data_IF_296061736061
#
_entry.id   IF_296061736061
#
_cell.length_a   1.000
_cell.length_b   1.000
_cell.length_c   1.000
_cell.angle_alpha   90.00
_cell.angle_beta   90.00
_cell.angle_gamma   90.00
#
_symmetry.space_group_name_H-M   'P 1'
#
loop_
_entity.id
_entity.type
_entity.pdbx_description
1 polymer ?
#
# COMPACT_ATOMS: atom_id res chain seq x y z
N UNK A 1 10.64 -16.18 -6.26
CA UNK A 1 9.82 -16.70 -5.01
C UNK A 1 9.92 -15.66 -3.77
N UNK A 2 8.65 -15.42 -3.94
CA UNK A 2 8.13 -13.73 -3.45
C UNK A 2 9.00 -14.03 -1.67
N UNK A 3 9.23 -12.59 -1.71
CA UNK A 3 9.51 -12.52 -0.25
C UNK A 3 8.90 -12.17 0.59
N UNK A 4 9.65 -12.70 2.35
CA UNK A 4 8.86 -13.42 3.20
C UNK A 4 8.27 -11.56 3.58
N UNK A 5 7.29 -11.85 4.40
CA UNK A 5 7.09 -10.43 4.48
C UNK A 5 7.56 -9.73 5.87
N UNK A 6 7.57 -8.42 6.53
CA UNK A 6 8.24 -8.20 7.74
C UNK A 6 7.80 -8.57 8.99
N UNK A 7 8.31 -9.06 9.96
CA UNK A 7 7.62 -9.51 11.36
C UNK A 7 7.45 -8.11 11.69
N UNK A 8 6.73 -9.13 13.06
CA UNK A 8 6.26 -7.82 14.23
C UNK A 8 7.32 -7.14 15.19
N UNK A 9 7.69 -5.46 15.28
CA UNK A 9 8.41 -4.77 15.67
C UNK A 9 9.55 -4.39 14.99
N UNK A 10 9.43 -5.30 13.63
CA UNK A 10 10.74 -4.66 12.67
C UNK A 10 10.46 -2.71 12.18
N UNK A 11 11.76 -2.71 12.01
CA UNK A 11 11.10 -1.16 11.52
C UNK A 11 10.78 -1.07 10.23
N UNK A 12 10.21 -0.34 9.86
CA UNK A 12 9.88 -0.12 8.07
C UNK A 12 11.01 0.18 7.36
N UNK A 13 11.09 -0.43 6.52
CA UNK A 13 12.44 -0.06 5.43
C UNK A 13 12.14 1.18 4.30
N UNK A 14 13.59 1.83 4.82
CA UNK A 14 13.30 2.94 4.07
C UNK A 14 12.70 3.66 2.88
N UNK A 15 12.08 4.13 1.97
CA UNK A 15 12.47 4.50 0.91
C UNK A 15 12.03 5.89 0.76
N UNK A 16 12.19 6.36 -0.52
CA UNK A 16 12.22 7.67 -1.62
C UNK A 16 11.52 7.42 -2.83
N UNK A 17 10.61 7.54 -3.14
CA UNK A 17 9.79 7.75 -4.20
C UNK A 17 8.91 8.49 -4.82
N UNK A 18 8.69 8.30 -6.31
CA UNK A 18 7.94 9.77 -7.39
C UNK A 18 6.42 9.13 -6.79
N UNK A 19 6.06 10.25 -6.39
CA UNK A 19 4.43 9.66 -6.00
C UNK A 19 3.08 10.79 -6.70
N UNK A 20 1.88 10.49 -6.33
CA UNK A 20 0.93 11.78 -6.98
C UNK A 20 -0.05 11.50 -6.01
N UNK A 21 -0.86 12.75 -5.69
CA UNK A 21 -2.05 12.47 -4.95
C UNK A 21 -3.53 13.09 -6.12
N UNK A 22 -4.56 12.87 -5.57
CA UNK A 22 -5.81 13.24 -6.25
C UNK A 22 -6.35 14.75 -6.49
N UNK A 23 -5.16 15.60 -6.07
CA UNK A 23 -5.46 17.26 -6.12
C UNK A 23 -5.96 18.09 -7.10
N UNK A 24 -5.93 16.98 -8.13
CA UNK A 24 -6.11 17.51 -10.11
C UNK A 24 -5.80 17.40 -10.58
N UNK A 25 -5.69 17.65 -12.05
CA UNK A 25 -5.72 17.41 -13.50
C UNK A 25 -4.07 17.34 -13.87
N UNK A 26 -3.97 16.15 -13.96
CA UNK A 26 -2.23 15.49 -14.21
C UNK A 26 -1.20 16.91 -14.96
N UNK A 27 -0.87 17.64 -14.30
CA UNK A 27 0.58 18.15 -14.63
C UNK A 27 1.08 17.47 -13.92
N UNK A 28 2.36 17.27 -15.35
CA UNK A 28 3.36 16.28 -14.78
C UNK A 28 4.47 16.87 -13.11
N UNK A 29 4.03 17.55 -12.70
CA UNK A 29 4.81 17.57 -11.59
C UNK A 29 4.59 16.29 -10.51
N UNK A 30 5.17 15.73 -10.54
CA UNK A 30 5.79 14.62 -9.48
C UNK A 30 6.23 14.34 -8.03
N UNK A 31 5.80 14.78 -6.95
CA UNK A 31 6.39 14.70 -5.79
C UNK A 31 6.97 13.70 -5.63
N UNK A 32 8.41 13.82 -4.85
CA UNK A 32 8.71 12.80 -4.02
C UNK A 32 8.39 12.55 -2.60
N UNK A 33 8.25 11.43 -2.14
CA UNK A 33 7.43 11.24 -0.98
C UNK A 33 8.86 10.08 -0.34
N UNK A 34 9.45 10.41 0.86
CA UNK A 34 10.32 9.39 1.88
C UNK A 34 9.66 9.03 3.17
N UNK A 35 9.95 8.51 3.11
CA UNK A 35 9.09 7.50 4.89
C UNK A 35 9.49 8.65 6.41
N UNK A 36 10.66 9.63 5.98
CA UNK A 36 10.35 10.46 6.90
C UNK A 36 9.56 11.95 6.86
N UNK A 37 8.57 11.73 5.67
CA UNK A 37 7.43 12.36 5.53
C UNK A 37 6.36 12.22 6.47
N UNK A 38 6.21 11.16 7.00
CA UNK A 38 4.97 10.36 7.52
C UNK A 38 5.64 10.34 8.71
N UNK A 39 4.92 11.43 9.86
CA UNK A 39 5.00 11.48 11.00
C UNK A 39 4.27 11.87 12.09
N UNK A 40 2.97 11.00 11.25
CA UNK A 40 1.57 10.41 12.44
C UNK A 40 2.27 9.69 13.20
N UNK A 41 1.00 9.59 14.09
CA UNK A 41 1.43 8.52 15.46
C UNK A 41 0.83 6.76 14.97
N UNK A 42 0.59 7.01 13.49
CA UNK A 42 0.26 5.42 12.54
C UNK A 42 0.61 6.06 11.62
N UNK A 43 1.15 4.85 10.70
CA UNK A 43 1.55 4.96 9.42
C UNK A 43 0.96 3.52 8.98
N UNK A 44 0.12 3.84 7.94
CA UNK A 44 -0.71 2.60 6.82
C UNK A 44 0.20 2.25 5.38
N UNK A 45 0.57 1.72 4.96
CA UNK A 45 1.36 1.48 3.41
C UNK A 45 0.93 0.56 3.26
N UNK A 46 0.56 0.78 1.96
CA UNK A 46 -0.80 -0.23 1.53
C UNK A 46 -0.25 -0.43 0.05
N UNK A 47 0.44 -2.00 -0.43
CA UNK A 47 0.96 -2.19 -1.54
C UNK A 47 -0.58 -2.58 -1.78
N UNK A 48 -0.99 -1.54 -3.37
CA UNK A 48 -1.70 -1.73 -4.00
C UNK A 48 -1.41 -1.67 -5.93
N UNK A 49 -2.60 -1.67 -6.51
CA UNK A 49 -2.20 -1.54 -8.16
C UNK A 49 -3.32 -1.13 -8.98
N UNK A 50 -3.51 -0.34 -10.12
CA UNK A 50 -4.68 -0.09 -10.95
C UNK A 50 -5.38 -1.41 -11.44
N UNK A 51 -4.92 -2.53 -11.74
CA UNK A 51 -5.46 -3.76 -12.56
C UNK A 51 -5.91 -4.74 -11.93
N UNK A 52 -5.92 -5.20 -10.44
CA UNK A 52 -6.33 -5.80 -9.43
C UNK A 52 -7.56 -5.78 -8.95
N UNK A 53 -8.75 -6.43 -9.70
CA UNK A 53 -10.33 -6.45 -8.96
C UNK A 53 -10.19 -6.06 -7.68
N UNK A 54 -9.51 -6.77 -6.82
CA UNK A 54 -9.24 -7.00 -5.32
C UNK A 54 -8.60 -5.22 -4.73
N UNK A 55 -7.78 -4.99 -5.41
CA UNK A 55 -7.06 -3.82 -5.00
C UNK A 55 -8.42 -2.69 -5.43
N UNK A 56 -8.45 -2.79 -6.54
CA UNK A 56 -9.68 -2.07 -6.58
C UNK A 56 -11.15 -1.54 -5.62
N UNK A 57 -11.50 -2.79 -5.11
CA UNK A 57 -12.56 -3.36 -5.13
C UNK A 57 -12.56 -2.76 -3.17
N UNK A 58 -10.87 -2.26 -2.38
CA UNK A 58 -10.89 -1.50 -1.48
C UNK A 58 -10.52 -0.29 -1.55
N UNK A 59 -10.69 0.29 -2.82
CA UNK A 59 -9.93 1.94 -2.60
C UNK A 59 -10.56 2.84 -1.72
N UNK A 60 -12.10 2.72 -1.83
CA UNK A 60 -13.04 3.44 -1.00
C UNK A 60 -12.62 3.20 0.96
N UNK A 61 -12.20 2.14 0.89
CA UNK A 61 -12.33 1.76 2.24
C UNK A 61 -10.68 2.23 2.48
N UNK A 62 -9.71 2.18 1.67
CA UNK A 62 -8.52 3.09 2.22
C UNK A 62 -8.57 4.67 2.27
N UNK A 63 -9.70 5.18 1.32
CA UNK A 63 -9.90 6.49 1.00
C UNK A 63 -10.60 6.69 2.61
N UNK A 64 -11.25 5.94 3.27
CA UNK A 64 -11.94 6.32 4.47
C UNK A 64 -11.38 5.96 5.62
N UNK A 65 -10.33 5.38 5.18
CA UNK A 65 -9.25 4.41 6.90
C UNK A 65 -8.75 6.38 6.95
N UNK A 66 -8.11 6.97 5.66
CA UNK A 66 -7.34 8.41 5.63
C UNK A 66 -8.31 9.42 6.09
N UNK A 67 -9.33 9.86 6.04
CA UNK A 67 -10.18 10.58 5.93
C UNK A 67 -10.66 10.15 7.64
N UNK A 68 -10.54 8.79 8.11
CA UNK A 68 -11.64 8.99 9.39
C UNK A 68 -10.41 9.19 10.60
N UNK A 69 -9.01 9.08 10.20
CA UNK A 69 -8.01 9.04 11.69
C UNK A 69 -7.18 10.03 11.13
N UNK A 70 -7.10 11.27 11.81
CA UNK A 70 -6.60 12.86 11.77
C UNK A 70 -5.05 12.22 11.94
N UNK A 71 -4.91 11.46 12.92
CA UNK A 71 -3.31 10.72 13.48
C UNK A 71 -2.89 9.67 12.95
N UNK A 72 -2.90 9.70 12.02
CA UNK A 72 -2.57 8.03 10.83
C UNK A 72 -2.40 9.01 9.61
N UNK A 73 -1.25 8.19 8.85
CA UNK A 73 -1.48 8.75 7.83
C UNK A 73 -1.16 7.73 6.61
N UNK A 74 -2.09 7.54 5.79
CA UNK A 74 -2.18 6.43 4.58
C UNK A 74 -0.99 6.70 3.59
N UNK A 75 -0.21 5.73 2.90
CA UNK A 75 0.53 5.75 1.37
C UNK A 75 0.28 4.83 1.00
N UNK A 76 -0.10 4.56 -0.52
CA UNK A 76 0.17 3.59 -1.28
C UNK A 76 1.19 3.18 -1.74
N UNK A 77 1.35 2.70 -2.17
CA UNK A 77 2.52 2.34 -3.10
C UNK A 77 2.14 1.12 -4.43
N UNK A 78 2.66 0.94 -5.75
CA UNK A 78 2.40 0.31 -6.92
C UNK A 78 3.80 -0.09 -7.24
N UNK A 79 4.38 -1.47 -7.16
CA UNK A 79 5.30 -1.66 -7.86
C UNK A 79 4.86 -3.22 -8.63
N UNK A 80 4.13 -3.04 -9.34
CA UNK A 80 4.01 -3.61 -9.93
C UNK A 80 4.52 -3.37 -11.53
N UNK A 81 4.96 -4.91 -12.36
CA UNK A 81 5.83 -4.83 -13.45
C UNK A 81 4.15 -3.98 -14.50
N UNK A 82 4.75 -2.95 -14.95
CA UNK A 82 3.89 -2.25 -16.18
C UNK A 82 4.38 -2.42 -17.73
N UNK A 83 5.62 -3.00 -17.60
CA UNK A 83 6.40 -2.77 -19.10
C UNK A 83 6.75 -4.12 -19.44
N UNK A 84 6.68 -4.36 -20.40
CA UNK A 84 6.36 -5.77 -21.58
C UNK A 84 8.30 -6.54 -21.39
N UNK A 85 9.12 -5.52 -21.87
CA UNK A 85 10.37 -5.89 -22.06
C UNK A 85 10.96 -6.25 -20.71
N UNK A 86 10.38 -6.03 -19.60
CA UNK A 86 10.97 -6.53 -18.18
C UNK A 86 10.13 -7.83 -17.46
N UNK A 87 9.17 -8.43 -18.53
CA UNK A 87 8.13 -9.33 -17.97
C UNK A 87 9.52 -10.56 -18.20
N UNK A 88 10.05 -11.19 -18.90
CA UNK A 88 10.10 -11.67 -19.31
C UNK A 88 9.91 -13.25 -19.84
N UNK A 89 8.67 -13.09 -20.02
CA UNK A 89 7.60 -14.27 -20.06
C UNK A 89 6.63 -14.18 -18.63
N UNK A 90 7.31 -13.27 -17.74
CA UNK A 90 6.23 -13.27 -16.98
C UNK A 90 4.36 -12.37 -17.01
N UNK A 91 3.58 -12.00 -15.99
CA UNK A 91 2.93 -11.02 -16.22
C UNK A 91 2.98 -9.74 -16.16
N UNK A 92 2.73 -8.54 -16.65
CA UNK A 92 2.62 -7.32 -16.57
C UNK A 92 1.53 -6.71 -17.29
N UNK A 93 1.42 -4.97 -16.52
CA UNK A 93 0.08 -5.00 -17.19
C UNK A 93 0.29 -3.33 -17.14
N UNK A 94 -0.09 -2.23 -18.23
CA UNK A 94 0.49 -1.30 -18.67
C UNK A 94 -0.20 0.30 -17.75
N UNK A 95 -1.33 -0.93 -17.06
CA UNK A 95 -2.37 -0.08 -16.31
C UNK A 95 -1.47 0.89 -15.02
N UNK A 96 -0.68 -0.05 -14.72
CA UNK A 96 0.05 0.05 -13.42
C UNK A 96 1.22 0.67 -13.61
N UNK A 97 1.39 1.56 -14.78
CA UNK A 97 2.24 2.69 -15.48
C UNK A 97 2.24 4.14 -14.27
N UNK A 98 3.03 4.46 -14.66
CA UNK A 98 3.17 5.84 -13.50
C UNK A 98 2.07 6.89 -14.30
N UNK A 99 2.18 6.75 -15.36
CA UNK A 99 1.04 7.63 -16.26
C UNK A 99 -0.52 7.39 -15.71
N UNK A 100 -0.53 5.91 -15.67
CA UNK A 100 -2.14 5.54 -15.42
C UNK A 100 -2.35 5.34 -14.19
N UNK A 101 -1.20 5.36 -12.93
CA UNK A 101 -1.14 5.88 -11.67
C UNK A 101 -1.70 7.17 -11.27
N UNK A 102 -1.39 8.48 -11.96
CA UNK A 102 -1.69 9.54 -12.15
C UNK A 102 -2.96 9.86 -12.44
N UNK A 103 -3.71 9.22 -13.81
CA UNK A 103 -4.96 9.30 -13.52
C UNK A 103 -6.17 8.82 -13.12
N UNK A 104 -5.23 7.94 -12.61
CA UNK A 104 -6.23 6.71 -11.68
C UNK A 104 -6.68 7.83 -10.27
N UNK A 105 -5.55 8.36 -9.98
CA UNK A 105 -5.83 8.87 -8.51
C UNK A 105 -6.41 9.99 -8.72
N UNK A 106 -6.30 10.94 -9.60
CA UNK A 106 -7.45 11.93 -9.73
C UNK A 106 -8.59 12.01 -10.70
N UNK A 107 -8.96 10.56 -10.93
CA UNK A 107 -10.70 10.08 -11.49
C UNK A 107 -11.32 9.61 -10.02
N UNK A 108 -10.26 8.86 -9.12
CA UNK A 108 -10.65 7.93 -8.04
C UNK A 108 -10.64 9.21 -6.87
N UNK A 109 -10.34 10.83 -7.22
CA UNK A 109 -10.38 11.66 -5.97
C UNK A 109 -9.42 10.54 -4.17
N UNK A 110 -8.29 9.78 -4.89
CA UNK A 110 -7.28 9.30 -3.85
C UNK A 110 -7.12 10.62 -2.92
N UNK A 111 -7.32 10.66 -1.57
CA UNK A 111 -6.64 11.27 -0.70
C UNK A 111 -5.76 11.13 0.46
N UNK A 112 -4.91 10.24 -0.47
CA UNK A 112 -3.63 9.88 0.23
C UNK A 112 -2.22 9.87 -0.79
N UNK A 113 -0.92 10.19 -0.47
CA UNK A 113 -0.35 10.09 -1.75
C UNK A 113 -0.38 8.62 -2.17
N UNK A 114 0.24 8.37 -3.98
CA UNK A 114 0.19 6.87 -4.07
C UNK A 114 1.15 7.12 -4.99
N UNK A 115 1.92 6.72 -4.73
CA UNK A 115 4.08 6.18 -4.71
C UNK A 115 4.00 4.92 -5.69
N UNK A 116 5.44 5.11 -6.95
CA UNK A 116 5.50 4.45 -7.43
C UNK A 116 7.29 3.33 -7.43
N UNK A 117 6.97 2.59 -6.51
CA UNK A 117 8.04 1.46 -6.87
C UNK A 117 8.43 1.13 -8.23
N UNK A 118 9.36 1.61 -9.18
CA UNK A 118 9.97 1.19 -10.45
C UNK A 118 10.72 0.32 -10.69
N UNK A 119 11.34 0.12 -9.20
CA UNK A 119 12.61 -1.11 -9.13
C UNK A 119 12.05 -1.70 -8.38
N UNK A 120 11.18 -1.92 -7.72
CA UNK A 120 10.67 -3.20 -6.65
C UNK A 120 10.98 -3.74 -5.54
N UNK A 121 12.33 -2.92 -5.37
CA UNK A 121 12.89 -2.51 -3.85
C UNK A 121 12.33 -2.34 -2.44
N UNK A 122 11.55 -1.56 -2.60
CA UNK A 122 10.91 -1.41 -1.61
C UNK A 122 9.60 -2.79 -1.53
N UNK A 123 9.10 -3.21 -2.83
CA UNK A 123 8.29 -4.00 -2.39
C UNK A 123 8.91 -5.40 -2.01
N UNK A 124 10.16 -5.81 -2.50
CA UNK A 124 10.90 -6.29 -1.95
C UNK A 124 11.69 -6.50 -0.59
N UNK A 125 11.73 -5.35 -0.07
CA UNK A 125 12.17 -4.94 1.58
C UNK A 125 10.75 -5.38 2.35
N UNK A 126 10.16 -5.09 2.28
CA UNK A 126 8.70 -4.92 3.18
C UNK A 126 8.20 -6.41 2.87
N UNK A 127 8.86 -7.28 1.96
CA UNK A 127 7.82 -8.77 1.69
C UNK A 127 6.70 -8.69 0.94
N UNK A 128 6.21 -7.61 0.29
CA UNK A 128 5.04 -7.56 -0.49
C UNK A 128 4.44 -8.45 -1.62
N UNK A 129 3.26 -9.62 -1.02
CA UNK A 129 3.13 -10.47 -1.72
C UNK A 129 2.08 -10.58 -3.09
N UNK A 130 1.20 -9.29 -2.34
CA UNK A 130 -0.18 -9.39 -3.40
C UNK A 130 -0.17 -7.72 -3.16
N UNK A 131 -1.65 -7.90 -4.02
CA UNK A 131 -2.59 -6.57 -4.09
C UNK A 131 -3.89 -6.59 -3.99
N UNK A 132 -4.00 -6.26 -2.39
CA UNK A 132 -3.43 -5.10 -1.64
C UNK A 132 -2.87 -5.85 -0.43
N UNK A 133 -1.77 -5.42 -0.40
CA UNK A 133 -1.17 -6.30 1.18
C UNK A 133 -0.76 -4.99 1.96
N UNK A 134 -0.81 -5.15 3.20
CA UNK A 134 -1.05 -3.75 4.46
C UNK A 134 -0.16 -3.82 5.07
N UNK A 135 0.31 -2.52 5.62
CA UNK A 135 1.34 -3.10 7.17
C UNK A 135 1.19 -1.43 8.07
N UNK A 136 0.85 -2.03 8.72
CA UNK A 136 0.60 -0.79 10.17
C UNK A 136 1.58 -0.73 11.09
N UNK A 137 2.43 0.52 11.27
CA UNK A 137 3.42 1.29 11.79
C UNK A 137 3.29 1.97 12.90
N UNK A 138 3.48 1.92 14.05
CA UNK A 138 3.55 2.96 15.13
C UNK A 138 4.32 4.42 14.94
N UNK A 139 4.15 5.03 15.85
CA UNK A 139 5.39 6.57 15.89
C UNK A 139 6.74 6.57 15.76
N UNK A 140 7.15 5.23 16.35
CA UNK A 140 8.78 4.65 15.68
C UNK A 140 8.70 3.63 14.47
N UNK A 141 7.65 4.14 13.60
CA UNK A 141 7.78 2.98 12.31
C UNK A 141 8.56 1.70 12.58
N UNK A 142 7.75 0.92 13.75
CA UNK A 142 7.80 -0.48 14.17
C UNK A 142 6.91 -0.91 13.64
N UNK A 143 6.52 -2.03 13.15
CA UNK A 143 5.47 -2.77 12.78
C UNK A 143 4.41 -3.18 13.50
N UNK A 144 3.34 -3.17 13.67
CA UNK A 144 2.14 -3.31 14.40
C UNK A 144 1.56 -4.67 13.67
N UNK A 145 0.73 -4.35 12.61
CA UNK A 145 0.19 -5.53 12.01
C UNK A 145 0.78 -5.66 10.14
N UNK A 146 0.89 -7.16 9.57
CA UNK A 146 0.94 -7.05 8.44
C UNK A 146 -0.23 -8.14 7.89
N UNK A 147 -0.97 -7.50 6.26
CA UNK A 147 -2.05 -8.72 5.93
C UNK A 147 -3.22 -7.97 5.35
N UNK A 148 -4.34 -8.47 5.44
CA UNK A 148 -5.28 -7.85 4.79
C UNK A 148 -6.08 -7.16 5.68
N UNK A 149 -6.88 -5.91 4.71
CA UNK A 149 -7.25 -4.82 5.59
C UNK A 149 -8.46 -5.18 6.31
N UNK A 150 -9.15 -5.88 5.82
CA UNK A 150 -10.51 -6.53 6.56
C UNK A 150 -11.11 -7.92 5.83
N UNK A 151 -11.87 -8.41 6.63
CA UNK A 151 -12.11 -10.32 6.30
C UNK A 151 -12.96 -10.13 5.22
N UNK A 152 -13.64 -9.16 4.51
CA UNK A 152 -14.78 -9.19 3.63
C UNK A 152 -14.20 -7.91 1.75
N UNK A 153 -13.63 -9.15 1.11
CA UNK A 153 -13.53 -8.43 -0.19
C UNK A 153 -14.65 -7.53 -1.05
N UNK A 154 -16.04 -7.97 -0.81
CA UNK A 154 -16.92 -6.81 -1.43
C UNK A 154 -17.49 -5.83 -0.32
N UNK A 155 -17.47 -5.78 1.08
CA UNK A 155 -17.02 -5.16 1.73
C UNK A 155 -18.85 -5.27 2.14
N UNK A 156 -19.41 -6.30 1.69
CA UNK A 156 -21.03 -6.18 2.43
C UNK A 156 -21.35 -6.80 3.78
N UNK A 157 -20.57 -7.59 4.09
CA UNK A 157 -20.47 -8.44 5.67
C UNK A 157 -18.94 -8.33 6.15
N UNK A 158 -18.96 -7.37 6.34
CA UNK A 158 -17.27 -6.97 6.99
C UNK A 158 -17.64 -7.25 8.74
N UNK A 159 -16.78 -8.03 9.11
CA UNK A 159 -16.88 -8.32 10.31
C UNK A 159 -15.82 -8.40 11.49
N UNK A 160 -14.53 -8.37 10.70
CA UNK A 160 -13.44 -8.14 11.39
C UNK A 160 -12.46 -6.74 10.18
N UNK A 161 -12.33 -5.62 11.03
CA UNK A 161 -11.82 -4.74 10.23
C UNK A 161 -10.26 -4.04 10.83
N UNK A 162 -9.10 -5.00 10.40
CA UNK A 162 -7.56 -5.79 10.44
C UNK A 162 -6.90 -3.72 11.07
N UNK A 163 -6.61 -3.59 10.06
CA UNK A 163 -5.94 -2.52 9.97
C UNK A 163 -6.54 -1.38 10.33
N UNK A 164 -7.98 -1.07 10.50
CA UNK A 164 -8.78 -0.21 11.60
C UNK A 164 -8.43 -0.47 13.19
N UNK A 165 -8.41 -1.62 12.91
CA UNK A 165 -8.27 -2.21 14.99
C UNK A 165 -6.85 -1.93 14.96
N UNK A 166 -5.84 -2.31 14.59
CA UNK A 166 -4.50 -1.94 14.43
C UNK A 166 -3.96 -0.36 14.74
N UNK A 167 -4.58 0.53 13.91
CA UNK A 167 -4.48 1.65 14.13
C UNK A 167 -5.09 1.74 15.45
N UNK A 168 -6.11 2.06 15.76
CA UNK A 168 -6.84 2.10 16.77
C UNK A 168 -5.86 1.93 18.36
N UNK A 169 -5.30 0.55 18.08
CA UNK A 169 -4.51 -0.04 18.79
C UNK A 169 -3.25 0.47 19.48
N UNK A 170 -2.91 1.20 18.45
CA UNK A 170 -1.39 1.85 18.54
C UNK A 170 -2.00 3.42 18.85
N UNK A 171 -2.98 4.17 18.00
CA UNK A 171 -3.23 5.48 18.89
C UNK A 171 -3.79 5.75 20.52
N UNK A 172 -4.33 4.02 20.83
CA UNK A 172 -4.89 3.99 22.03
C UNK A 172 -3.15 3.72 22.88
N UNK A 173 -2.43 3.36 22.54
CA UNK A 173 -0.77 2.98 23.17
C UNK A 173 -0.78 1.38 23.50
N UNK A 174 -1.87 0.41 22.82
CA UNK A 174 -2.28 -0.50 23.38
C UNK A 174 -1.28 -1.73 22.61
N UNK A 175 -1.30 -2.97 22.79
CA UNK A 175 -0.74 -3.74 21.77
C UNK A 175 -1.90 -4.72 21.19
N UNK A 176 -1.75 -4.90 20.00
CA UNK A 176 -2.76 -5.25 19.29
C UNK A 176 -2.24 -6.85 19.06
N UNK A 177 -2.85 -7.35 19.11
CA UNK A 177 -2.79 -9.11 19.67
C UNK A 177 -3.05 -9.96 18.33
N UNK A 178 -3.37 -9.31 16.77
CA UNK A 178 -3.17 -10.07 15.44
C UNK A 178 -2.29 -9.22 14.77
N UNK A 179 -0.58 -9.92 14.48
CA UNK A 179 0.19 -9.59 14.31
C UNK A 179 0.39 -9.63 12.98
N UNK A 180 -0.57 -10.68 12.33
CA UNK A 180 -0.54 -10.89 11.14
C UNK A 180 -1.36 -11.75 10.49
N UNK A 181 -2.44 -11.62 9.48
CA UNK A 181 -3.74 -12.11 8.82
C UNK A 181 -2.99 -11.99 7.29
N UNK A 182 -3.23 -13.14 6.51
CA UNK A 182 -2.58 -13.60 5.20
C UNK A 182 -3.60 -12.61 4.28
N UNK A 183 -3.05 -11.83 3.44
CA UNK A 183 -3.45 -10.68 3.22
C UNK A 183 -4.18 -11.37 1.54
N UNK A 184 -5.32 -10.73 1.26
CA UNK A 184 -6.14 -11.31 -0.32
C UNK A 184 -5.91 -10.31 -1.09
N UNK A 185 -5.73 -10.80 -2.04
CA UNK A 185 -5.03 -10.11 -3.59
C UNK A 185 -4.55 -10.98 -4.69
N UNK A 186 -4.43 -10.38 -5.88
CA UNK A 186 -3.37 -10.35 -6.74
C UNK A 186 -2.03 -10.57 -7.04
N UNK A 187 -1.37 -11.50 -7.00
CA UNK A 187 0.13 -11.91 -6.52
C UNK A 187 0.63 -10.63 -7.29
N UNK A 188 1.73 -9.92 -6.68
CA UNK A 188 2.82 -8.83 -7.49
C UNK A 188 3.15 -9.42 -8.73
N UNK A 189 3.46 -8.49 -9.46
CA UNK A 189 3.89 -9.12 -10.92
C UNK A 189 5.32 -8.07 -10.90
N UNK A 190 6.12 -9.05 -10.59
CA UNK A 190 7.48 -8.80 -10.28
C UNK A 190 8.08 -9.06 -11.51
N UNK A 191 9.10 -7.94 -11.71
CA UNK A 191 10.63 -8.07 -12.75
C UNK A 191 11.11 -8.93 -12.93
N UNK A 192 11.20 -9.79 -14.16
CA UNK A 192 11.94 -10.78 -14.00
C UNK A 192 14.26 -10.17 -13.78
N UNK A 193 14.68 -10.57 -12.36
CA UNK A 193 16.12 -10.32 -12.56
C UNK A 193 17.02 -10.49 -13.62
N UNK A 194 17.06 -9.02 -14.13
CA UNK A 194 17.96 -9.29 -15.41
C UNK A 194 19.45 -10.02 -15.15
#
# INVERSE_FOLDING_TARGET
MDPDPLESGETAPDFELPGVTGDGYATVDYETYALSDFDASALVVVFTCNHCPTAIAYEDRIKAIQADYDDADVVAINANNAVEEHAGGAEFNPEDSFEHMNVRADLEDFNFPYLRDESQSVAEAYGAQCTPHTFVFDEDHALVYEGAIDDDREGEDVTEQYVRDAIDAVLAGEEYPTETVAPMGCSTKWKEAL
#
